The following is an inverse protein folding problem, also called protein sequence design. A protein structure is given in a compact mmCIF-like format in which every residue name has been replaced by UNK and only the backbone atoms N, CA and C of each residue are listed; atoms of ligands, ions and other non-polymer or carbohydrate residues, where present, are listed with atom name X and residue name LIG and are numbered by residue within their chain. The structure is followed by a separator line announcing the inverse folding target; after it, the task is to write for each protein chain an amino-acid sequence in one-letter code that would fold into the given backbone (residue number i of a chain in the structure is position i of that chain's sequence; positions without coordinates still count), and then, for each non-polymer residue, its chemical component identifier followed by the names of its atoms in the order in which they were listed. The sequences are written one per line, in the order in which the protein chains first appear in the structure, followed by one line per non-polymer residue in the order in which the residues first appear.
data_IF_510775734550
#
_entry.id   IF_510775734550
#
_cell.length_a   1.000
_cell.length_b   1.000
_cell.length_c   1.000
_cell.angle_alpha   90.00
_cell.angle_beta   90.00
_cell.angle_gamma   90.00
#
_symmetry.space_group_name_H-M   'P 1'
#
loop_
_entity.id
_entity.type
_entity.pdbx_description
1 polymer ?
#
# COMPACT_ATOMS: atom_id res chain seq x y z
N UNK A 1 2.91 22.89 4.68
CA UNK A 1 2.34 22.40 4.89
C UNK A 1 2.38 20.78 4.31
N UNK A 2 2.75 20.29 5.35
CA UNK A 2 2.60 18.69 5.02
C UNK A 2 1.05 18.11 5.37
N UNK A 3 1.48 17.37 3.96
CA UNK A 3 -0.17 16.63 3.60
C UNK A 3 -0.23 15.48 4.21
N UNK A 4 -1.46 15.33 5.31
CA UNK A 4 -1.84 14.55 5.74
C UNK A 4 -2.35 13.45 5.33
N UNK A 5 -1.91 11.72 5.48
CA UNK A 5 -2.74 10.94 4.70
C UNK A 5 -3.11 9.69 5.66
N UNK A 6 -4.26 9.29 5.84
CA UNK A 6 -4.32 7.74 6.30
C UNK A 6 -4.58 6.62 6.27
N UNK A 7 -4.48 5.66 6.19
CA UNK A 7 -4.12 4.49 5.14
C UNK A 7 -5.80 4.02 6.26
N UNK A 8 -6.76 3.65 5.59
CA UNK A 8 -8.63 3.48 6.17
C UNK A 8 -8.51 1.76 5.89
N UNK A 9 -7.99 0.76 5.02
CA UNK A 9 -7.54 -0.80 5.39
C UNK A 9 -6.61 -1.06 4.15
N UNK A 10 -6.05 -2.01 4.11
CA UNK A 10 -5.29 -3.04 3.22
C UNK A 10 -5.46 -4.29 2.92
N UNK A 11 -5.39 -5.27 2.26
CA UNK A 11 -5.16 -6.43 2.10
C UNK A 11 -4.08 -6.64 1.08
N UNK A 12 -3.04 -7.32 1.89
CA UNK A 12 -1.57 -7.35 1.64
C UNK A 12 -1.10 -8.69 1.38
N UNK A 13 -0.47 -9.24 0.84
CA UNK A 13 0.19 -10.48 0.82
C UNK A 13 1.68 -10.70 -0.02
N UNK A 14 2.73 -11.15 0.81
CA UNK A 14 4.09 -11.36 -0.29
C UNK A 14 4.57 -12.78 0.57
N UNK A 15 4.74 -13.85 -0.05
CA UNK A 15 5.16 -14.94 0.31
C UNK A 15 6.66 -14.83 0.35
N UNK A 16 7.14 -15.99 1.89
CA UNK A 16 8.14 -15.88 1.97
C UNK A 16 9.15 -16.02 1.87
N UNK A 17 9.10 -16.20 0.64
CA UNK A 17 10.52 -16.44 -0.44
C UNK A 17 11.17 -14.73 -1.03
N UNK A 18 9.86 -14.64 -0.82
CA UNK A 18 10.17 -12.96 -1.09
C UNK A 18 10.15 -11.87 -0.11
N UNK A 19 9.68 -12.20 1.23
CA UNK A 19 9.76 -11.23 1.85
C UNK A 19 11.06 -10.69 2.44
N UNK A 20 11.88 -11.43 2.63
CA UNK A 20 13.54 -10.63 2.84
C UNK A 20 13.80 -9.66 1.37
N UNK A 21 13.55 -9.67 0.51
CA UNK A 21 13.53 -8.76 -1.03
C UNK A 21 13.13 -7.65 -0.63
N UNK A 22 11.44 -7.82 -0.28
CA UNK A 22 10.47 -6.70 -0.11
C UNK A 22 11.06 -5.81 0.98
N UNK A 23 11.61 -6.26 1.84
CA UNK A 23 12.14 -5.85 3.38
C UNK A 23 13.16 -4.35 2.96
N UNK A 24 13.93 -5.38 1.82
CA UNK A 24 15.40 -4.49 1.60
C UNK A 24 14.90 -3.48 0.50
N UNK A 25 13.92 -3.15 -0.22
CA UNK A 25 13.54 -2.43 -1.28
C UNK A 25 12.32 -1.49 -0.46
N UNK A 26 12.29 -1.67 0.80
CA UNK A 26 11.07 -0.73 1.34
C UNK A 26 12.32 -0.02 2.77
N UNK A 27 13.22 -0.36 2.89
CA UNK A 27 13.32 0.17 3.86
C UNK A 27 14.06 1.57 4.53
N UNK A 28 13.74 2.10 5.44
CA UNK A 28 13.30 3.83 5.68
C UNK A 28 12.18 4.11 4.88
N UNK A 29 10.97 3.34 4.36
CA UNK A 29 10.02 3.87 4.20
C UNK A 29 9.36 3.52 5.09
N UNK A 30 8.07 4.96 5.11
CA UNK A 30 7.43 4.70 6.33
C UNK A 30 6.05 4.06 6.53
N UNK A 31 6.33 2.19 6.38
CA UNK A 31 5.86 1.34 5.95
C UNK A 31 6.18 0.17 7.01
N UNK A 32 5.30 -0.85 8.15
CA UNK A 32 5.93 -1.92 8.85
C UNK A 32 4.87 -2.87 8.80
N UNK A 33 5.53 -4.12 7.90
CA UNK A 33 5.28 -4.93 8.21
C UNK A 33 4.90 -6.07 8.63
N UNK A 34 3.64 -6.58 8.59
CA UNK A 34 3.85 -8.28 9.99
C UNK A 34 3.98 -9.33 9.04
N UNK A 35 4.87 -10.07 10.10
CA UNK A 35 4.82 -11.61 9.27
C UNK A 35 4.05 -12.62 10.19
N UNK A 36 3.50 -13.39 9.47
CA UNK A 36 2.83 -14.91 9.96
C UNK A 36 3.78 -15.70 10.91
N UNK A 37 3.33 -16.90 10.80
CA UNK A 37 4.37 -17.89 11.45
C UNK A 37 5.22 -18.34 10.40
N UNK A 38 4.88 -18.46 9.43
CA UNK A 38 5.19 -19.11 7.71
C UNK A 38 6.72 -17.98 7.50
N UNK A 39 6.40 -16.67 7.98
CA UNK A 39 7.63 -15.93 7.36
C UNK A 39 6.87 -14.88 6.44
N UNK A 40 5.55 -14.81 5.90
CA UNK A 40 4.67 -14.13 4.61
C UNK A 40 4.31 -13.03 4.91
N UNK A 41 4.46 -12.23 4.70
CA UNK A 41 3.90 -10.85 4.97
C UNK A 41 2.48 -10.74 4.62
N UNK A 42 2.19 -10.46 5.37
CA UNK A 42 0.25 -10.28 5.87
C UNK A 42 -0.35 -9.29 5.83
N UNK A 43 0.61 -8.29 6.36
CA UNK A 43 -0.50 -7.04 6.65
C UNK A 43 1.18 -6.25 6.55
N UNK A 44 0.14 -4.53 6.30
CA UNK A 44 1.13 -3.51 6.06
C UNK A 44 0.20 -2.58 6.75
N UNK A 45 1.07 -1.67 7.23
CA UNK A 45 0.77 -0.27 8.14
C UNK A 45 1.39 0.98 8.36
N UNK A 46 0.43 1.74 8.03
CA UNK A 46 1.45 3.10 7.20
C UNK A 46 1.76 4.37 8.31
N UNK A 47 2.75 4.31 9.11
CA UNK A 47 3.30 4.85 10.32
C UNK A 47 3.75 5.90 10.02
N UNK A 48 3.77 6.83 9.18
CA UNK A 48 4.71 7.80 8.97
C UNK A 48 3.79 9.72 8.83
N UNK A 49 4.74 10.31 9.47
CA UNK A 49 3.47 11.97 9.11
C UNK A 49 4.23 12.16 7.76
N UNK A 50 3.48 12.27 6.60
CA UNK A 50 3.88 12.26 5.03
C UNK A 50 4.36 14.18 4.69
N UNK A 51 5.65 13.63 4.17
CA UNK A 51 6.04 14.02 2.46
C UNK A 51 6.71 13.04 1.91
N UNK A 52 6.25 12.57 0.69
CA UNK A 52 6.91 11.38 -0.30
C UNK A 52 5.95 10.96 -1.39
N UNK A 53 6.80 10.26 -2.18
CA UNK A 53 6.31 9.60 -3.27
C UNK A 53 6.55 8.05 -3.16
N UNK A 54 5.46 7.38 -2.47
CA UNK A 54 5.67 6.08 -1.84
C UNK A 54 4.62 5.16 -3.10
N UNK A 55 4.43 5.59 -4.62
CA UNK A 55 4.02 4.95 -5.83
C UNK A 55 5.16 4.17 -6.08
N UNK A 56 6.42 5.26 -6.41
CA UNK A 56 7.02 4.40 -6.76
C UNK A 56 8.11 3.07 -6.08
N UNK A 57 8.03 3.19 -5.05
CA UNK A 57 8.60 1.98 -3.66
C UNK A 57 7.25 0.60 -4.42
N UNK A 58 6.34 1.19 -4.34
CA UNK A 58 4.84 0.13 -4.36
C UNK A 58 5.51 -0.22 -6.01
N UNK A 59 5.69 0.09 -6.97
CA UNK A 59 6.33 -0.14 -8.00
C UNK A 59 6.92 -1.39 -8.18
N UNK A 60 7.93 -0.91 -7.17
CA UNK A 60 9.07 -1.78 -6.90
C UNK A 60 9.20 -2.96 -6.64
N UNK A 61 8.33 -3.40 -5.13
CA UNK A 61 7.56 -4.62 -4.77
C UNK A 61 6.19 -5.38 -5.90
N UNK A 62 5.42 -4.42 -6.43
CA UNK A 62 4.87 -5.52 -7.01
C UNK A 62 5.12 -6.36 -7.82
N UNK A 63 6.25 -7.11 -8.28
CA UNK A 63 6.48 -8.00 -8.87
C UNK A 63 6.55 -9.44 -7.86
N UNK A 64 6.21 -9.15 -6.58
CA UNK A 64 6.16 -9.84 -5.33
C UNK A 64 5.01 -9.92 -4.74
N UNK A 65 4.42 -9.03 -4.75
CA UNK A 65 2.69 -9.31 -3.75
C UNK A 65 1.60 -9.62 -4.93
N UNK A 66 0.95 -10.49 -3.79
CA UNK A 66 0.23 -11.35 -4.71
C UNK A 66 -0.86 -10.35 -5.50
N UNK A 67 -1.68 -11.13 -6.31
CA UNK A 67 -2.54 -10.88 -7.32
C UNK A 67 -3.79 -10.31 -6.27
N UNK A 68 -4.73 -9.33 -6.64
CA UNK A 68 -6.08 -8.46 -5.62
C UNK A 68 -4.97 -8.25 -4.64
N UNK A 69 -3.65 -7.83 -3.93
CA UNK A 69 -3.51 -7.30 -3.04
C UNK A 69 -3.72 -5.61 -3.13
N UNK A 70 -4.21 -4.94 -2.02
CA UNK A 70 -4.24 -3.22 -2.08
C UNK A 70 -3.92 -2.73 -1.01
N UNK A 71 -3.81 -1.22 -1.08
CA UNK A 71 -3.54 -0.23 -0.23
C UNK A 71 -4.48 0.82 -0.28
N UNK A 72 -5.62 1.15 0.67
CA UNK A 72 -6.42 2.37 0.33
C UNK A 72 -5.79 3.06 2.02
N UNK A 73 -5.95 4.66 1.23
CA UNK A 73 -5.59 5.90 1.32
C UNK A 73 -6.42 6.41 1.30
N UNK A 74 -7.08 7.46 2.32
CA UNK A 74 -7.60 8.80 2.16
C UNK A 74 -6.72 9.58 2.58
N UNK A 75 -7.12 10.80 1.56
CA UNK A 75 -6.23 12.32 2.04
C UNK A 75 -6.67 13.43 2.59
N UNK A 76 -6.38 14.37 3.01
CA UNK A 76 -6.86 15.40 3.82
C UNK A 76 -7.98 15.92 3.66
N UNK A 77 -8.20 16.37 1.85
CA UNK A 77 -9.49 16.54 1.35
C UNK A 77 -10.86 15.82 1.35
N UNK A 78 -10.56 14.23 1.98
CA UNK A 78 -11.52 13.32 1.81
C UNK A 78 -11.55 12.37 0.48
N UNK A 79 -10.19 12.75 -0.46
CA UNK A 79 -10.15 12.22 -1.59
C UNK A 79 -9.61 10.80 -1.31
N UNK A 80 -9.50 9.77 -1.64
CA UNK A 80 -9.96 8.51 -1.66
C UNK A 80 -8.45 7.76 -2.85
N UNK A 81 -7.80 7.15 -2.61
CA UNK A 81 -7.36 6.21 -3.67
C UNK A 81 -7.05 4.56 -2.76
N UNK A 82 -6.77 3.93 -4.34
CA UNK A 82 -5.81 2.45 -3.71
C UNK A 82 -4.86 1.82 -4.27
N UNK A 83 -3.84 2.22 -4.31
CA UNK A 83 -2.62 1.09 -4.67
C UNK A 83 -2.78 -0.55 -5.24
N UNK A 84 -3.69 -0.67 -6.14
CA UNK A 84 -3.93 -2.05 -6.77
C UNK A 84 -2.85 -2.85 -7.15
N UNK A 85 -2.62 -4.12 -6.50
CA UNK A 85 -1.29 -4.86 -7.03
C UNK A 85 -2.19 -6.28 -8.14
N UNK A 86 -1.80 -6.06 -9.28
CA UNK A 86 -2.00 -6.99 -10.39
C UNK A 86 -0.78 -7.63 -11.28
N UNK A 87 -1.19 -8.78 -11.91
CA UNK A 87 -0.17 -9.13 -12.89
C UNK A 87 1.66 -8.27 -12.90
N UNK A 88 1.65 -8.36 -11.47
CA UNK A 88 3.25 -8.10 -11.23
C UNK A 88 3.42 -6.35 -11.15
N UNK A 89 2.27 -5.35 -11.30
CA UNK A 89 1.96 -4.11 -11.63
C UNK A 89 1.41 -3.37 -10.37
N UNK A 90 1.58 -2.37 -9.78
CA UNK A 90 1.25 -1.10 -8.86
C UNK A 90 0.66 -0.04 -9.56
N UNK A 91 -0.80 -0.26 -9.61
CA UNK A 91 -1.47 1.19 -9.72
C UNK A 91 -2.42 1.49 -9.05
N UNK A 92 -2.19 3.13 -9.06
CA UNK A 92 -3.03 3.90 -8.29
C UNK A 92 -4.78 4.06 -8.99
N UNK A 93 -5.35 3.76 -8.18
CA UNK A 93 -6.57 4.36 -8.58
C UNK A 93 -7.79 4.79 -7.93
N UNK A 94 -8.34 6.22 -7.85
CA UNK A 94 -8.65 7.48 -7.38
C UNK A 94 -10.26 6.61 -7.42
N UNK A 95 -10.90 7.02 -6.13
CA UNK A 95 -12.00 6.83 -5.74
C UNK A 95 -12.94 7.72 -6.11
N UNK A 96 -14.20 7.25 -6.92
CA UNK A 96 -15.22 7.82 -7.60
C UNK A 96 -16.38 8.32 -6.62
N UNK A 97 -16.25 9.47 -6.11
CA UNK A 97 -17.50 9.53 -5.46
C UNK A 97 -18.69 10.05 -6.14
N UNK A 98 -19.96 9.63 -5.80
CA UNK A 98 -21.51 9.79 -6.67
C UNK A 98 -21.92 10.02 -5.75
N UNK A 99 -22.58 11.15 -5.37
CA UNK A 99 -24.21 11.60 -4.73
C UNK A 99 -25.48 11.20 -5.62
N UNK A 100 -26.43 10.42 -5.13
CA UNK A 100 -27.56 9.93 -6.15
C UNK A 100 -28.62 11.28 -5.54
N UNK A 101 -28.98 11.54 -6.83
CA UNK A 101 -30.35 12.76 -6.94
C UNK A 101 -31.37 12.09 -6.12
N UNK A 102 -31.90 13.26 -5.34
CA UNK A 102 -32.80 13.00 -4.01
C UNK A 102 -34.16 12.23 -4.54
#
# INVERSE_FOLDING_TARGET
MGYCIEMKSSKFFVPTEHTGRVFAMTQGQPYDFQLDSDGNITELEFIGEKLGNDFEMFQWIAPYVQDGSYIWMIGEDGDQWRWVFRSGVCKEIEAKVEWPDE
#
